data_IF_620101094142
#
_entry.id   IF_620101094142
#
_cell.length_a   1.000
_cell.length_b   1.000
_cell.length_c   1.000
_cell.angle_alpha   90.00
_cell.angle_beta   90.00
_cell.angle_gamma   90.00
#
_symmetry.space_group_name_H-M   'P 1'
#
loop_
_entity.id
_entity.type
_entity.pdbx_description
1 polymer ?
#
# COMPACT_ATOMS: atom_id res chain seq x y z
N UNK A 1 7.96 25.42 3.00
CA UNK A 1 7.00 24.20 2.47
C UNK A 1 6.59 24.04 4.24
N UNK A 2 5.52 22.89 4.19
CA UNK A 2 5.14 22.26 4.88
C UNK A 2 5.31 21.11 4.92
N UNK A 3 5.92 20.43 6.39
CA UNK A 3 6.57 19.39 6.59
C UNK A 3 5.51 18.41 7.03
N UNK A 4 4.43 17.37 6.51
CA UNK A 4 3.90 16.28 6.19
C UNK A 4 4.53 14.51 6.26
N UNK A 5 4.15 14.24 7.39
CA UNK A 5 4.11 12.54 7.69
C UNK A 5 3.33 12.00 6.44
N UNK A 6 3.51 11.69 5.34
CA UNK A 6 2.63 10.48 4.92
C UNK A 6 2.49 9.00 5.54
N UNK A 7 2.93 8.61 6.44
CA UNK A 7 2.75 7.41 6.98
C UNK A 7 2.44 7.81 8.29
N UNK A 8 1.05 9.01 8.49
CA UNK A 8 0.16 9.10 9.77
C UNK A 8 -0.97 9.43 9.06
N UNK A 9 -1.33 9.23 7.83
CA UNK A 9 -2.29 9.15 7.11
C UNK A 9 -3.05 7.92 6.52
N UNK A 10 -4.51 7.60 6.70
CA UNK A 10 -4.88 6.90 6.46
C UNK A 10 -4.98 5.93 4.82
N UNK A 11 -4.69 7.62 4.46
CA UNK A 11 -5.27 6.85 2.90
C UNK A 11 -4.09 7.81 1.93
N UNK A 12 -3.11 7.69 1.14
CA UNK A 12 -2.25 8.28 0.33
C UNK A 12 -3.16 7.87 -1.43
N UNK A 13 -3.55 9.27 -1.76
CA UNK A 13 -4.30 9.46 -3.24
C UNK A 13 -3.46 9.88 -3.82
N UNK A 14 -2.77 9.07 -4.83
CA UNK A 14 -1.68 9.55 -5.64
C UNK A 14 -1.80 9.59 -7.12
N UNK A 15 -2.57 11.07 -8.03
CA UNK A 15 -3.18 10.99 -9.18
C UNK A 15 -1.46 10.39 -10.00
N UNK A 16 -1.43 9.69 -11.33
CA UNK A 16 -0.50 8.85 -11.54
C UNK A 16 -0.46 8.83 -13.49
N UNK A 17 -0.07 9.34 -14.22
CA UNK A 17 -0.27 9.72 -15.31
C UNK A 17 1.32 8.99 -16.40
N UNK A 18 1.00 7.86 -17.06
CA UNK A 18 1.67 7.48 -17.90
C UNK A 18 1.58 7.28 -19.38
N UNK A 19 2.18 7.96 -20.66
CA UNK A 19 1.78 7.96 -22.11
C UNK A 19 0.55 8.55 -22.22
N UNK A 20 0.15 9.23 -21.86
CA UNK A 20 -1.41 10.10 -21.65
C UNK A 20 -2.74 9.29 -21.01
N UNK A 21 -1.94 7.94 -20.54
CA UNK A 21 -2.75 7.27 -19.77
C UNK A 21 -3.15 7.62 -18.09
N UNK A 22 -4.31 7.94 -17.34
CA UNK A 22 -4.24 8.39 -16.27
C UNK A 22 -4.87 6.93 -15.09
N UNK A 23 -4.10 7.16 -14.09
CA UNK A 23 -4.39 5.84 -13.05
C UNK A 23 -4.46 6.61 -11.69
N UNK A 24 -5.16 6.15 -11.10
CA UNK A 24 -5.20 6.37 -9.17
C UNK A 24 -5.20 5.74 -8.32
N UNK A 25 -3.68 5.98 -7.54
CA UNK A 25 -3.18 4.98 -6.89
C UNK A 25 -3.56 5.23 -5.77
N UNK A 26 -4.39 4.47 -4.47
CA UNK A 26 -4.63 4.64 -3.38
C UNK A 26 -3.47 3.49 -2.22
N UNK A 27 -2.72 4.24 -1.60
CA UNK A 27 -1.80 3.26 -0.51
C UNK A 27 -2.78 3.23 1.25
N UNK A 28 -3.29 2.50 1.46
CA UNK A 28 -4.14 2.17 2.13
C UNK A 28 -3.59 1.63 3.65
N UNK A 29 -3.34 2.52 4.61
CA UNK A 29 -2.68 2.15 5.78
C UNK A 29 -1.70 2.20 5.55
N UNK A 30 -0.22 3.48 4.84
CA UNK A 30 0.84 3.66 5.41
C UNK A 30 1.68 3.19 5.80
N UNK A 31 1.17 3.32 7.32
CA UNK A 31 1.66 3.60 8.73
C UNK A 31 2.15 1.61 9.14
N UNK A 32 1.50 1.42 8.84
CA UNK A 32 1.75 -0.71 8.52
C UNK A 32 2.87 -0.82 7.23
N UNK A 33 3.21 -0.12 6.65
CA UNK A 33 4.60 -0.13 5.84
C UNK A 33 5.83 0.02 6.76
N UNK A 34 5.96 0.77 7.83
CA UNK A 34 6.83 0.86 8.55
C UNK A 34 7.77 -0.56 9.54
N UNK A 35 8.43 -1.02 8.86
CA UNK A 35 9.10 -1.53 10.25
C UNK A 35 9.21 -0.70 11.31
N UNK A 36 8.66 -1.20 12.18
CA UNK A 36 9.20 -0.71 13.58
C UNK A 36 11.14 -0.84 13.62
N UNK A 37 11.50 0.50 13.73
CA UNK A 37 13.51 0.48 14.11
C UNK A 37 13.72 -0.79 14.94
N UNK A 38 14.69 -1.33 13.73
CA UNK A 38 15.46 -2.62 14.28
C UNK A 38 16.42 -2.26 15.47
N UNK A 39 15.51 -2.37 16.64
CA UNK A 39 16.65 -2.31 17.60
C UNK A 39 16.77 -3.61 17.84
N UNK A 40 18.08 -4.08 17.75
CA UNK A 40 18.96 -5.56 18.18
C UNK A 40 18.54 -6.47 19.27
N UNK A 41 17.05 -6.19 19.98
CA UNK A 41 16.67 -7.92 20.85
C UNK A 41 16.70 -8.97 20.28
N UNK A 42 17.16 -10.00 20.29
CA UNK A 42 17.12 -11.10 20.64
C UNK A 42 16.02 -11.41 21.36
N UNK A 43 15.21 -11.56 21.60
CA UNK A 43 14.20 -12.26 22.41
C UNK A 43 12.86 -12.72 22.08
N UNK A 44 12.82 -14.10 21.78
CA UNK A 44 12.05 -14.86 22.05
C UNK A 44 10.29 -14.63 21.39
N UNK A 45 9.85 -15.97 20.26
CA UNK A 45 8.92 -16.31 20.18
C UNK A 45 7.59 -15.94 21.30
N UNK A 46 6.73 -15.04 20.92
CA UNK A 46 5.59 -15.23 21.79
C UNK A 46 4.55 -15.69 20.97
N UNK A 47 3.77 -16.79 20.91
CA UNK A 47 2.32 -17.47 20.56
C UNK A 47 1.94 -16.19 20.85
N UNK A 48 1.41 -15.10 20.22
CA UNK A 48 0.26 -14.47 20.93
C UNK A 48 -1.21 -14.56 19.41
N UNK A 49 -1.86 -14.87 19.17
CA UNK A 49 -3.19 -15.42 18.19
C UNK A 49 -3.33 -14.57 17.17
N UNK A 50 -2.71 -14.22 15.71
CA UNK A 50 -2.74 -13.35 15.21
C UNK A 50 -4.45 -13.06 14.83
N UNK A 51 -4.77 -12.08 15.65
CA UNK A 51 -5.51 -11.23 15.32
C UNK A 51 -5.18 -11.03 13.73
N UNK A 52 -6.03 -10.93 12.40
CA UNK A 52 -5.64 -10.75 11.13
C UNK A 52 -5.72 -9.08 11.37
N UNK A 53 -4.67 -8.69 11.76
CA UNK A 53 -4.18 -7.27 11.58
C UNK A 53 -4.14 -6.85 10.31
N UNK A 54 -4.87 -5.71 9.72
CA UNK A 54 -4.90 -5.21 8.44
C UNK A 54 -3.89 -4.83 8.25
N UNK A 55 -3.60 -5.26 6.60
CA UNK A 55 -1.73 -5.45 6.17
C UNK A 55 -2.30 -3.84 5.46
N UNK A 56 -1.02 -3.30 5.44
CA UNK A 56 -0.87 -1.99 4.00
C UNK A 56 -1.19 -2.37 2.68
N UNK A 57 -2.16 -1.92 1.93
CA UNK A 57 -2.17 -2.21 0.69
C UNK A 57 -2.19 -1.38 -0.62
N UNK A 58 -2.31 -1.36 -1.69
CA UNK A 58 -2.53 -0.11 -2.59
C UNK A 58 -3.36 -0.62 -3.50
N UNK A 59 -4.55 0.27 -4.05
CA UNK A 59 -5.86 -0.11 -4.75
C UNK A 59 -5.19 0.77 -6.06
N UNK A 60 -5.10 0.21 -7.47
CA UNK A 60 -5.02 1.08 -8.25
C UNK A 60 -6.00 0.84 -9.07
N UNK A 61 -6.70 2.21 -9.99
CA UNK A 61 -7.77 2.76 -10.42
C UNK A 61 -7.78 2.74 -11.78
N UNK A 62 -7.81 1.60 -12.70
CA UNK A 62 -7.69 2.01 -14.18
C UNK A 62 -8.86 2.09 -15.24
N UNK A 63 -9.17 2.70 -15.40
CA UNK A 63 -10.28 3.26 -16.78
C UNK A 63 -10.20 2.11 -17.72
N UNK A 64 -8.97 1.78 -18.59
CA UNK A 64 -8.45 0.99 -19.44
C UNK A 64 -8.27 0.21 -19.26
N UNK A 65 -8.96 -1.37 -19.57
CA UNK A 65 -9.11 -2.76 -18.81
C UNK A 65 -7.39 -2.92 -19.76
N UNK A 66 -6.20 -3.29 -19.68
CA UNK A 66 -5.16 -3.79 -20.37
C UNK A 66 -4.56 -5.54 -19.87
N UNK A 67 -5.43 -5.96 -20.32
CA UNK A 67 -4.73 -7.64 -20.10
C UNK A 67 -3.28 -7.58 -19.69
N UNK A 68 -1.87 -7.00 -20.75
CA UNK A 68 -1.21 -7.40 -20.90
C UNK A 68 -0.35 -6.25 -20.23
N UNK A 69 -1.08 -5.71 -19.06
CA UNK A 69 0.27 -4.36 -18.28
C UNK A 69 0.21 -5.30 -17.49
N UNK A 70 1.45 -5.05 -17.12
CA UNK A 70 2.33 -5.92 -15.92
C UNK A 70 2.30 -5.38 -14.26
N UNK A 71 1.80 -4.05 -14.67
CA UNK A 71 1.40 -3.59 -13.03
C UNK A 71 0.40 -4.25 -12.45
N UNK A 72 -0.53 -4.83 -13.31
CA UNK A 72 -1.53 -5.64 -12.26
C UNK A 72 -1.03 -7.00 -11.72
N UNK A 73 0.47 -7.47 -11.89
CA UNK A 73 0.67 -8.34 -11.38
C UNK A 73 0.97 -8.06 -10.07
N UNK A 74 0.76 -6.93 -9.47
CA UNK A 74 0.85 -6.05 -8.42
C UNK A 74 -0.26 -5.54 -7.62
N UNK A 75 -1.63 -5.79 -8.39
CA UNK A 75 -3.01 -5.25 -7.96
C UNK A 75 -3.75 -6.40 -7.78
N UNK A 76 -4.63 -6.17 -7.02
CA UNK A 76 -5.45 -6.90 -6.23
C UNK A 76 -6.76 -6.38 -7.31
N UNK A 77 -7.72 -7.94 -7.70
CA UNK A 77 -9.00 -7.24 -8.58
C UNK A 77 -10.09 -6.36 -7.38
N UNK A 78 -10.31 -5.57 -7.64
CA UNK A 78 -11.25 -4.99 -6.13
C UNK A 78 -12.60 -5.47 -6.99
N UNK A 79 -13.30 -6.29 -7.13
CA UNK A 79 -14.34 -6.99 -7.41
C UNK A 79 -15.81 -5.71 -7.80
N UNK A 80 -15.69 -5.80 -9.02
CA UNK A 80 -17.12 -4.72 -8.99
C UNK A 80 -18.56 -5.40 -9.14
#
# INVERSE_FOLDING_TARGET
>A
TVKVDLFLMDYLVIPFVEDNHMYLIIVVQPSKCISPVRTDRKTTRQNSKKESEAESFVIILDSLYDPDDKKRACSFEVIR
#
